data_IF_347383641476
#
_entry.id   IF_347383641476
#
_cell.length_a   1.000
_cell.length_b   1.000
_cell.length_c   1.000
_cell.angle_alpha   90.00
_cell.angle_beta   90.00
_cell.angle_gamma   90.00
#
_symmetry.space_group_name_H-M   'P 1'
#
loop_
_entity.id
_entity.type
_entity.pdbx_description
1 polymer ?
#
# COMPACT_ATOMS: atom_id res chain seq x y z
N UNK A 1 10.04 -19.51 -0.53
CA UNK A 1 8.94 -19.05 -0.74
C UNK A 1 9.37 -17.60 -0.56
N UNK A 2 9.27 -16.61 -1.53
CA UNK A 2 9.87 -15.24 -1.39
C UNK A 2 8.19 -13.89 -1.49
N UNK A 3 8.02 -13.10 -0.58
CA UNK A 3 7.37 -12.21 -0.25
C UNK A 3 7.24 -11.23 -1.18
N UNK A 4 6.23 -10.45 -1.38
CA UNK A 4 5.94 -8.68 -1.50
C UNK A 4 5.13 -8.51 -1.07
N UNK A 5 5.37 -7.16 0.23
CA UNK A 5 4.77 -6.57 1.12
C UNK A 5 3.51 -5.72 0.30
N UNK A 6 2.20 -5.82 0.41
CA UNK A 6 1.66 -4.98 0.57
C UNK A 6 0.87 -4.11 1.44
N UNK A 7 1.02 -3.32 2.05
CA UNK A 7 0.55 -2.11 3.22
C UNK A 7 -0.32 -1.44 2.45
N UNK A 8 -1.46 -0.83 3.74
CA UNK A 8 -2.47 -0.35 3.53
C UNK A 8 -2.79 1.06 2.33
N UNK A 9 -3.60 1.04 1.39
CA UNK A 9 -3.40 1.95 0.64
C UNK A 9 -3.86 3.44 1.38
N UNK A 10 -3.85 4.80 0.56
CA UNK A 10 -4.68 5.78 1.14
C UNK A 10 -6.02 5.85 1.21
N UNK A 11 -6.91 6.60 2.00
CA UNK A 11 -8.20 6.65 2.53
C UNK A 11 -8.40 8.12 2.34
N UNK A 12 -9.62 8.76 1.85
CA UNK A 12 -9.89 9.82 1.57
C UNK A 12 -11.06 10.49 3.30
N UNK A 13 -11.06 11.15 3.94
CA UNK A 13 -12.04 11.50 4.31
C UNK A 13 -12.75 12.12 3.81
N UNK A 14 -13.07 12.63 3.21
CA UNK A 14 -13.74 13.60 2.26
C UNK A 14 -15.16 12.61 1.40
N UNK A 15 -14.40 11.72 1.03
CA UNK A 15 -15.21 10.90 0.55
C UNK A 15 -16.04 9.83 1.04
N UNK A 16 -15.86 9.58 2.08
CA UNK A 16 -16.36 8.78 3.30
C UNK A 16 -18.07 9.05 3.49
N UNK A 17 -18.54 7.67 2.85
CA UNK A 17 -20.44 8.10 2.81
C UNK A 17 -21.17 8.26 4.92
N UNK A 18 -19.70 7.39 5.75
CA UNK A 18 -20.70 7.58 6.78
C UNK A 18 -20.37 8.64 7.23
N UNK A 19 -20.86 9.55 7.77
CA UNK A 19 -21.03 11.05 8.91
C UNK A 19 -20.41 10.60 9.73
N UNK A 20 -20.32 9.49 10.67
CA UNK A 20 -19.29 8.94 11.93
C UNK A 20 -17.96 8.66 11.29
N UNK A 21 -17.48 8.32 10.38
CA UNK A 21 -16.31 7.56 9.99
C UNK A 21 -15.59 8.86 9.45
N UNK A 22 -16.69 10.22 8.93
CA UNK A 22 -15.67 11.30 8.26
C UNK A 22 -14.77 11.90 9.30
N UNK A 23 -13.85 12.52 8.87
CA UNK A 23 -12.64 12.81 9.90
C UNK A 23 -12.53 12.36 11.46
N UNK A 24 -13.22 11.31 11.46
CA UNK A 24 -12.72 10.43 13.20
C UNK A 24 -11.09 10.30 13.34
N UNK A 25 -10.88 10.92 14.15
CA UNK A 25 -9.57 10.86 14.47
C UNK A 25 -9.31 9.43 15.36
N UNK A 26 -7.94 8.68 15.17
CA UNK A 26 -7.50 7.54 15.29
C UNK A 26 -6.07 7.72 16.27
N UNK A 27 -6.24 7.79 18.01
CA UNK A 27 -5.22 8.51 18.25
C UNK A 27 -4.75 10.14 17.91
N UNK A 28 -5.52 10.72 17.48
CA UNK A 28 -5.22 12.10 17.51
C UNK A 28 -5.06 12.61 16.10
N UNK A 29 -5.31 11.28 14.97
CA UNK A 29 -4.77 11.36 13.53
C UNK A 29 -5.85 11.55 13.00
N UNK A 30 -5.63 11.76 11.83
CA UNK A 30 -6.80 11.40 10.47
C UNK A 30 -6.27 10.00 9.87
N UNK A 31 -7.68 9.32 9.51
CA UNK A 31 -7.12 7.92 8.97
C UNK A 31 -5.99 7.70 7.73
N UNK A 32 -5.75 9.17 7.38
CA UNK A 32 -4.57 8.96 5.83
C UNK A 32 -3.45 9.43 6.27
N UNK A 33 -3.72 9.98 7.76
CA UNK A 33 -1.82 10.34 8.57
C UNK A 33 -1.68 8.70 9.13
N UNK A 34 -2.73 8.52 10.03
CA UNK A 34 -2.33 7.10 11.11
C UNK A 34 -1.87 6.26 9.97
N UNK A 35 -2.31 5.83 8.77
CA UNK A 35 -2.01 5.18 7.41
C UNK A 35 -0.43 4.88 7.29
N UNK A 36 -0.15 6.43 6.95
CA UNK A 36 1.26 7.13 6.37
C UNK A 36 2.15 6.17 7.83
N UNK A 37 2.05 6.87 8.81
CA UNK A 37 2.60 6.56 10.19
C UNK A 37 2.81 4.81 10.22
N UNK A 38 1.83 4.33 10.16
CA UNK A 38 1.50 2.64 9.98
C UNK A 38 2.42 1.92 9.12
N UNK A 39 2.53 2.44 7.76
CA UNK A 39 3.05 1.91 6.68
C UNK A 39 4.50 2.28 6.77
N UNK A 40 5.01 3.80 7.49
CA UNK A 40 6.56 3.69 7.42
C UNK A 40 6.94 3.01 8.99
N UNK A 41 6.36 2.99 10.00
CA UNK A 41 6.84 1.60 11.01
C UNK A 41 6.70 0.59 10.38
N UNK A 42 6.39 -0.30 9.83
CA UNK A 42 6.04 -1.37 8.97
C UNK A 42 7.44 -1.44 8.03
N UNK A 43 7.30 -0.79 7.51
CA UNK A 43 8.89 -0.40 6.32
C UNK A 43 10.15 -0.69 7.12
N UNK A 44 10.41 0.74 8.24
CA UNK A 44 11.39 0.40 9.65
C UNK A 44 12.01 -1.22 10.30
N UNK A 45 10.63 -1.32 10.26
CA UNK A 45 10.68 -3.21 11.02
C UNK A 45 11.35 -3.91 9.61
N UNK A 46 11.06 -3.93 8.69
CA UNK A 46 11.41 -4.85 7.13
C UNK A 46 12.12 -4.41 6.57
N UNK A 47 13.10 -3.15 7.14
CA UNK A 47 14.16 -2.57 6.26
C UNK A 47 15.66 -3.51 6.20
N UNK A 48 15.64 -4.21 7.19
CA UNK A 48 17.22 -5.37 7.33
C UNK A 48 16.58 -6.26 6.17
N UNK A 49 15.35 -6.90 6.72
CA UNK A 49 14.55 -8.13 5.71
C UNK A 49 14.18 -8.00 3.96
N UNK A 50 13.98 -6.40 4.06
CA UNK A 50 14.35 -5.88 2.66
C UNK A 50 15.08 -5.87 1.44
N UNK A 51 16.32 -5.14 2.24
CA UNK A 51 17.39 -5.32 1.86
C UNK A 51 18.55 -6.32 1.31
N UNK A 52 18.15 -7.69 2.42
CA UNK A 52 18.53 -8.60 2.56
C UNK A 52 17.95 -9.22 1.01
N UNK A 53 19.18 -9.57 0.04
CA UNK A 53 18.94 -10.24 -1.19
C UNK A 53 19.50 -11.55 -1.16
N UNK A 54 19.37 -12.37 -0.15
CA UNK A 54 19.39 -13.75 0.79
C UNK A 54 17.96 -14.09 1.15
N UNK A 55 17.41 -12.75 1.83
CA UNK A 55 16.29 -12.82 2.36
C UNK A 55 14.70 -13.33 1.65
N UNK A 56 13.90 -13.26 2.67
CA UNK A 56 12.89 -13.81 2.16
C UNK A 56 11.51 -13.02 1.74
N UNK A 57 12.08 -11.29 1.52
CA UNK A 57 11.48 -10.08 0.63
C UNK A 57 11.69 -9.98 -0.52
N UNK A 58 11.14 -9.44 -1.74
CA UNK A 58 11.19 -9.44 -2.98
C UNK A 58 10.88 -7.80 -2.77
N UNK A 59 10.16 -7.34 -2.23
CA UNK A 59 10.14 -6.06 -2.07
C UNK A 59 8.19 -5.46 -1.42
N UNK A 60 8.43 -4.12 -1.05
CA UNK A 60 7.55 -3.71 -0.52
C UNK A 60 6.86 -2.58 -1.10
N UNK A 61 5.45 -2.91 -1.84
CA UNK A 61 4.71 -1.69 -2.43
C UNK A 61 4.01 -0.53 -2.12
N UNK A 62 4.62 1.02 -2.21
CA UNK A 62 3.86 1.65 -0.97
C UNK A 62 2.72 2.00 -1.68
N UNK A 63 1.48 1.26 -1.64
CA UNK A 63 0.43 1.35 -1.96
C UNK A 63 -0.07 2.83 -1.56
N UNK A 64 0.04 3.45 -0.07
CA UNK A 64 -0.42 4.75 0.40
C UNK A 64 0.10 5.95 -0.49
N UNK A 65 1.24 5.69 -0.97
CA UNK A 65 2.07 7.01 -1.78
C UNK A 65 1.20 6.96 -3.22
N UNK A 66 1.11 5.44 -3.89
CA UNK A 66 0.44 5.24 -4.68
C UNK A 66 -1.07 5.90 -4.96
N UNK A 67 -1.49 6.31 -3.81
CA UNK A 67 -3.53 6.14 -3.82
C UNK A 67 -3.65 7.11 -3.28
N UNK A 68 -2.69 8.12 -2.58
CA UNK A 68 -3.10 8.74 -1.61
C UNK A 68 -3.87 10.44 -2.05
N UNK A 69 -3.31 10.61 -3.36
CA UNK A 69 -3.56 11.19 -4.52
C UNK A 69 -4.81 11.21 -5.57
N UNK A 70 -5.16 10.02 -5.80
CA UNK A 70 -6.12 9.61 -6.65
C UNK A 70 -7.72 9.08 -5.87
N UNK A 71 -7.62 10.83 -6.07
CA UNK A 71 -9.70 10.71 -5.95
C UNK A 71 -10.33 9.78 -6.20
N UNK A 72 -10.19 9.76 -7.99
CA UNK A 72 -11.10 9.24 -8.88
C UNK A 72 -11.11 7.63 -8.47
N UNK A 73 -9.86 7.31 -8.16
CA UNK A 73 -10.08 5.47 -7.84
C UNK A 73 -10.69 4.98 -6.36
N UNK A 74 -10.94 6.09 -5.47
CA UNK A 74 -11.77 5.51 -4.63
C UNK A 74 -13.07 5.75 -4.93
N UNK A 75 -13.66 4.54 -3.90
CA UNK A 75 -15.14 4.38 -4.30
C UNK A 75 -16.13 4.96 -3.63
N UNK A 76 -15.62 4.99 -1.98
CA UNK A 76 -16.42 5.86 -0.67
C UNK A 76 -15.44 6.25 0.46
N UNK A 77 -13.92 6.44 0.00
CA UNK A 77 -13.31 6.98 0.59
C UNK A 77 -12.71 5.97 1.26
N UNK A 78 -12.51 4.49 1.43
CA UNK A 78 -12.22 3.61 2.05
C UNK A 78 -12.16 2.34 1.23
N UNK A 79 -13.28 1.82 0.22
CA UNK A 79 -12.84 1.47 -0.48
C UNK A 79 -12.32 1.73 -2.00
N UNK A 80 -12.04 1.13 -3.06
CA UNK A 80 -11.11 1.36 -4.55
C UNK A 80 -11.92 0.85 -5.35
N UNK A 81 -11.86 1.31 -6.15
CA UNK A 81 -12.45 1.16 -7.89
C UNK A 81 -11.52 0.12 -8.48
N UNK A 82 -12.24 -0.76 -9.29
CA UNK A 82 -11.43 -1.70 -10.46
C UNK A 82 -10.33 -1.48 -11.02
N UNK A 83 -10.11 -0.10 -11.37
CA UNK A 83 -9.01 0.73 -12.02
C UNK A 83 -7.86 0.86 -10.81
N UNK A 84 -7.83 0.18 -9.69
CA UNK A 84 -7.17 0.53 -8.66
C UNK A 84 -6.74 -1.07 -8.62
N UNK A 85 -7.49 -2.35 -8.57
CA UNK A 85 -6.76 -3.38 -8.42
C UNK A 85 -6.35 -4.38 -9.94
N UNK A 86 -6.44 -3.61 -11.09
CA UNK A 86 -5.84 -3.38 -12.46
C UNK A 86 -5.01 -3.38 -12.15
N UNK A 87 -4.62 -1.74 -11.95
CA UNK A 87 -3.10 -1.60 -11.70
C UNK A 87 -2.36 -2.00 -10.46
N UNK A 88 -2.85 -2.37 -9.35
CA UNK A 88 -2.47 -3.09 -8.74
C UNK A 88 -1.70 -4.87 -8.88
N UNK A 89 -2.14 -5.54 -9.49
CA UNK A 89 -2.17 -6.59 -10.52
C UNK A 89 -0.83 -6.51 -10.94
N UNK A 90 -1.36 -5.85 -12.36
CA UNK A 90 -0.26 -5.34 -13.09
C UNK A 90 0.98 -5.16 -12.50
N UNK A 91 1.24 -3.89 -11.84
CA UNK A 91 2.43 -3.82 -10.76
C UNK A 91 3.27 -4.91 -10.03
N UNK A 92 2.51 -5.77 -9.04
CA UNK A 92 2.54 -7.33 -9.24
C UNK A 92 2.84 -7.84 -9.73
N UNK A 93 2.41 -8.20 -10.71
CA UNK A 93 2.88 -9.26 -12.00
C UNK A 93 4.37 -8.63 -12.99
N UNK A 94 4.43 -7.70 -12.91
CA UNK A 94 5.42 -7.34 -13.46
C UNK A 94 6.80 -6.90 -12.21
N UNK A 95 6.59 -6.78 -11.56
CA UNK A 95 7.58 -6.69 -10.29
C UNK A 95 7.69 -8.43 -10.03
N UNK A 96 6.86 -9.64 -9.98
CA UNK A 96 7.21 -10.74 -9.90
C UNK A 96 7.91 -11.37 -10.77
N UNK A 97 7.50 -11.21 -12.02
CA UNK A 97 8.38 -11.42 -13.58
C UNK A 97 9.40 -10.74 -13.80
N UNK A 98 9.79 -9.98 -13.55
CA UNK A 98 10.93 -9.25 -13.78
C UNK A 98 12.04 -9.29 -12.27
N UNK A 99 11.51 -9.91 -11.16
CA UNK A 99 12.38 -10.12 -10.20
C UNK A 99 12.55 -11.83 -10.32
N UNK A 100 11.65 -12.56 -10.89
CA UNK A 100 11.83 -13.99 -11.06
C UNK A 100 13.01 -14.45 -12.02
N UNK A 101 12.95 -13.38 -12.94
CA UNK A 101 13.83 -13.61 -14.16
C UNK A 101 15.03 -13.00 -13.83
N UNK A 102 15.69 -12.14 -12.95
CA UNK A 102 17.05 -12.00 -12.79
C UNK A 102 17.52 -13.02 -11.88
N UNK A 103 16.77 -14.07 -10.81
CA UNK A 103 17.82 -15.03 -10.46
C UNK A 103 17.58 -15.97 -11.29
N UNK A 104 17.68 -15.99 -13.14
CA UNK A 104 18.16 -17.23 -13.73
C UNK A 104 19.34 -16.69 -14.85
N UNK A 105 20.23 -16.09 -14.59
CA UNK A 105 21.36 -15.12 -15.21
C UNK A 105 22.28 -15.30 -14.27
#
# INVERSE_FOLDING_TARGET
MKIIYMPAHGEHEKRRNSVEWRNRLFEGMLAAEKLDKMNRILYDILENDLLNQTGRYYGFLDLFHLTKDRYSWSLDGVHLKSVWYETAMSMFWETYCNSVLMDRF
#
